data_IF_740601970613
#
_entry.id   IF_740601970613
#
_cell.length_a   1.000
_cell.length_b   1.000
_cell.length_c   1.000
_cell.angle_alpha   90.00
_cell.angle_beta   90.00
_cell.angle_gamma   90.00
#
_symmetry.space_group_name_H-M   'P 1'
#
loop_
_entity.id
_entity.type
_entity.pdbx_description
1 polymer ?
#
# COMPACT_ATOMS: atom_id res chain seq x y z
N UNK A 1 29.97 -7.69 -28.77
CA UNK A 1 30.01 -7.26 -26.85
C UNK A 1 28.17 -7.23 -26.82
N UNK A 2 27.98 -7.71 -26.32
CA UNK A 2 26.53 -7.62 -25.71
C UNK A 2 26.41 -6.84 -24.89
N UNK A 3 25.22 -5.49 -25.37
CA UNK A 3 25.13 -4.40 -24.21
C UNK A 3 24.92 -4.68 -23.13
N UNK A 4 24.17 -6.14 -22.80
CA UNK A 4 23.31 -7.17 -21.60
C UNK A 4 24.45 -6.98 -20.40
N UNK A 5 25.30 -6.83 -20.60
CA UNK A 5 26.46 -7.01 -19.53
C UNK A 5 27.01 -5.64 -18.84
N UNK A 6 26.12 -4.67 -19.27
CA UNK A 6 26.19 -3.18 -19.12
C UNK A 6 24.64 -2.90 -18.53
N UNK A 7 23.94 -3.72 -18.42
CA UNK A 7 22.72 -3.24 -17.88
C UNK A 7 22.49 -4.28 -16.31
N UNK A 8 22.07 -3.54 -14.97
CA UNK A 8 22.02 -4.39 -14.19
C UNK A 8 20.08 -3.86 -13.57
N UNK A 9 19.88 -5.09 -13.91
CA UNK A 9 18.31 -5.21 -13.63
C UNK A 9 17.42 -5.47 -12.43
N UNK A 10 17.18 -4.79 -11.61
CA UNK A 10 16.70 -5.20 -10.01
C UNK A 10 14.86 -4.61 -10.23
N UNK A 11 14.25 -5.62 -9.90
CA UNK A 11 12.52 -5.85 -9.51
C UNK A 11 12.21 -5.68 -8.16
N UNK A 12 11.58 -5.15 -7.75
CA UNK A 12 11.05 -4.99 -6.67
C UNK A 12 9.43 -3.95 -6.44
N UNK A 13 9.09 -4.14 -5.84
CA UNK A 13 8.03 -3.80 -5.35
C UNK A 13 7.78 -2.70 -3.68
N UNK A 14 7.60 -1.93 -3.59
CA UNK A 14 7.73 -0.65 -2.43
C UNK A 14 7.34 -1.22 -1.26
N UNK A 15 6.04 -2.35 -1.47
CA UNK A 15 5.41 -2.54 -0.26
C UNK A 15 6.36 -3.86 0.42
N UNK A 16 7.08 -4.24 -0.35
CA UNK A 16 7.97 -5.09 0.44
C UNK A 16 9.82 -4.28 0.73
N UNK A 17 9.51 -2.79 0.55
CA UNK A 17 10.68 -2.46 0.96
C UNK A 17 10.90 -2.17 2.50
N UNK A 18 9.59 -1.94 3.61
CA UNK A 18 9.80 -2.28 5.22
C UNK A 18 8.10 -2.35 5.22
N UNK A 19 8.36 -2.82 6.43
CA UNK A 19 6.84 -3.79 6.64
C UNK A 19 5.82 -2.73 7.17
N UNK A 20 6.46 -1.06 7.31
CA UNK A 20 6.01 0.26 7.87
C UNK A 20 5.34 -0.20 9.51
N UNK A 21 5.96 -0.81 9.51
CA UNK A 21 5.15 -1.04 11.46
C UNK A 21 5.92 -0.04 12.03
N UNK A 22 4.66 0.64 13.01
CA UNK A 22 4.73 1.79 13.78
C UNK A 22 4.24 3.18 12.87
N UNK A 23 3.97 2.71 11.91
CA UNK A 23 3.69 3.88 10.52
C UNK A 23 2.21 4.01 10.43
N UNK A 24 1.86 2.74 10.04
CA UNK A 24 0.61 2.63 9.69
C UNK A 24 -0.23 1.38 10.57
N UNK A 25 -1.69 1.48 10.66
CA UNK A 25 -2.36 0.61 11.79
C UNK A 25 -2.21 -0.76 11.38
N UNK A 26 -2.02 -2.26 12.23
CA UNK A 26 -1.52 -3.49 11.91
C UNK A 26 -3.34 -3.83 11.13
N UNK A 27 -4.34 -2.80 11.23
CA UNK A 27 -4.98 -3.77 10.52
C UNK A 27 -5.15 -3.15 8.72
N UNK A 28 -4.82 -2.45 8.89
CA UNK A 28 -4.39 -1.52 7.39
C UNK A 28 -3.15 -2.40 6.78
N UNK A 29 -2.35 -2.58 7.56
CA UNK A 29 -1.50 -3.57 6.82
C UNK A 29 -1.81 -4.53 6.66
N UNK A 30 -3.17 -5.98 7.62
CA UNK A 30 -3.71 -6.37 7.15
C UNK A 30 -4.48 -6.90 6.20
N UNK A 31 -5.40 -5.75 5.68
CA UNK A 31 -6.66 -5.56 4.87
C UNK A 31 -6.67 -4.81 4.40
N UNK A 32 -5.94 -3.61 4.18
CA UNK A 32 -5.72 -2.10 3.56
C UNK A 32 -4.94 -2.79 1.88
N UNK A 33 -5.76 -2.63 1.34
CA UNK A 33 -5.17 -3.16 -0.32
C UNK A 33 -5.35 -2.01 -1.02
N UNK A 34 -6.65 -1.12 -1.41
CA UNK A 34 -6.71 -0.09 -2.08
C UNK A 34 -7.59 1.09 -1.56
N UNK A 35 -7.19 2.78 -1.52
CA UNK A 35 -7.77 3.69 -1.13
C UNK A 35 -7.97 4.01 0.65
N UNK A 36 -7.18 3.08 1.21
CA UNK A 36 -6.84 2.87 3.03
C UNK A 36 -6.00 3.84 3.01
N UNK A 37 -5.77 3.81 4.67
CA UNK A 37 -4.53 4.74 5.49
C UNK A 37 -3.01 4.96 4.75
N UNK A 38 -2.38 3.88 4.13
CA UNK A 38 -1.33 3.76 3.49
C UNK A 38 -1.18 4.49 2.39
N UNK A 39 -2.34 4.76 1.29
CA UNK A 39 -2.08 5.26 0.15
C UNK A 39 -2.83 6.83 0.48
N UNK A 40 -3.89 7.15 0.90
CA UNK A 40 -4.31 8.36 1.17
C UNK A 40 -3.85 8.83 1.71
N UNK A 41 -2.72 8.70 2.98
CA UNK A 41 -1.67 9.29 3.46
C UNK A 41 -0.47 9.80 2.42
N UNK A 42 -0.58 9.32 1.79
CA UNK A 42 0.62 9.45 0.67
C UNK A 42 -0.03 10.77 0.12
N UNK A 43 -1.33 10.76 -0.28
CA UNK A 43 -1.37 11.28 -1.55
C UNK A 43 -1.91 12.75 -0.54
N UNK A 44 -2.07 12.74 1.00
CA UNK A 44 -2.31 13.78 1.74
C UNK A 44 -1.02 14.81 1.99
N UNK A 45 -0.16 13.63 1.81
CA UNK A 45 1.62 14.73 1.85
C UNK A 45 1.77 15.51 0.16
N UNK A 46 1.63 14.35 -0.62
CA UNK A 46 2.36 14.46 -1.90
C UNK A 46 1.18 15.70 -2.65
N UNK A 47 -0.01 15.78 -2.60
CA UNK A 47 -0.99 15.92 -3.44
C UNK A 47 -2.59 16.51 -2.68
N UNK A 48 -2.40 17.42 -1.76
CA UNK A 48 -3.61 17.47 -0.72
C UNK A 48 -4.82 17.67 -1.12
N UNK A 49 -4.51 18.72 -2.26
CA UNK A 49 -5.45 19.19 -3.39
C UNK A 49 -6.42 18.58 -4.16
N UNK A 50 -6.00 17.09 -3.84
CA UNK A 50 -6.13 15.97 -4.82
C UNK A 50 -7.29 14.91 -3.94
N UNK A 51 -7.11 15.14 -2.23
CA UNK A 51 -7.87 14.67 -1.85
C UNK A 51 -8.93 15.15 -1.46
N UNK A 52 -10.47 14.48 -1.54
CA UNK A 52 -11.94 15.01 -0.64
C UNK A 52 -11.74 14.48 0.64
N UNK A 53 -11.17 15.56 1.57
CA UNK A 53 -11.37 15.13 2.70
C UNK A 53 -12.76 14.73 3.12
N UNK A 54 -13.59 15.70 2.84
CA UNK A 54 -15.25 15.40 3.33
C UNK A 54 -15.97 14.00 2.86
N UNK A 55 -15.00 13.47 1.85
CA UNK A 55 -15.54 11.92 1.19
C UNK A 55 -14.50 10.82 2.64
N UNK A 56 -13.96 11.00 2.80
CA UNK A 56 -13.38 10.47 3.92
C UNK A 56 -14.00 9.42 5.08
N UNK A 57 -14.50 8.73 4.94
CA UNK A 57 -14.93 7.89 5.72
C UNK A 57 -15.13 6.65 5.96
N UNK A 58 -15.46 5.61 7.12
CA UNK A 58 -15.52 4.08 7.46
C UNK A 58 -16.19 3.37 6.07
N UNK A 59 -15.31 2.69 5.51
CA UNK A 59 -16.03 1.98 3.77
C UNK A 59 -15.82 0.48 4.74
N UNK A 60 -17.11 -0.48 4.21
CA UNK A 60 -17.55 -1.66 4.47
C UNK A 60 -16.67 -2.84 3.62
N UNK A 61 -16.31 -3.36 4.07
CA UNK A 61 -15.46 -4.59 3.41
C UNK A 61 -16.69 -5.81 3.44
N UNK A 62 -16.68 -6.65 2.07
CA UNK A 62 -17.38 -7.85 2.25
C UNK A 62 -16.96 -9.09 3.37
N UNK A 63 -17.82 -9.29 4.09
CA UNK A 63 -17.90 -10.45 5.56
C UNK A 63 -16.19 -11.52 4.70
N UNK A 64 -17.01 -12.16 3.49
CA UNK A 64 -15.93 -13.34 3.12
C UNK A 64 -14.66 -12.65 2.45
N UNK A 65 -14.21 -10.99 3.02
CA UNK A 65 -12.97 -11.28 2.29
C UNK A 65 -12.54 -10.69 4.33
N UNK A 66 -12.89 -10.80 5.14
CA UNK A 66 -12.60 -10.80 6.65
C UNK A 66 -12.41 -11.96 7.27
N UNK A 67 -13.18 -13.35 6.19
CA UNK A 67 -13.42 -14.48 7.05
C UNK A 67 -12.40 -15.35 6.76
N UNK A 68 -12.16 -15.52 5.64
CA UNK A 68 -11.18 -16.29 4.33
C UNK A 68 -9.89 -16.71 5.59
N UNK A 69 -9.54 -17.67 5.79
CA UNK A 69 -8.92 -18.51 6.24
C UNK A 69 -7.55 -19.34 6.05
N UNK A 70 -7.63 -20.28 4.72
CA UNK A 70 -7.14 -20.75 4.07
C UNK A 70 -6.85 -19.88 2.55
N UNK A 71 -8.21 -19.56 2.10
CA UNK A 71 -8.08 -18.99 0.76
C UNK A 71 -8.14 -17.96 1.18
N UNK A 72 -7.66 -17.26 0.39
CA UNK A 72 -7.54 -15.48 0.86
C UNK A 72 -7.60 -14.85 -0.43
N UNK A 73 -7.93 -13.19 -0.09
CA UNK A 73 -7.91 -12.60 -1.64
C UNK A 73 -6.42 -11.94 -2.13
N UNK A 74 -5.26 -12.03 -0.41
CA UNK A 74 -4.01 -11.31 -0.54
C UNK A 74 -3.00 -12.39 0.24
N UNK A 75 -3.49 -13.72 0.63
CA UNK A 75 -2.40 -14.28 1.54
C UNK A 75 -1.69 -15.64 0.10
N UNK A 76 -1.34 -16.28 0.88
CA UNK A 76 -0.57 -17.50 0.14
C UNK A 76 -1.13 -18.24 -1.38
N UNK A 77 -2.63 -18.42 -0.81
CA UNK A 77 -3.32 -19.17 -1.74
C UNK A 77 -4.43 -18.26 -2.06
N UNK A 78 -4.75 -17.47 -3.25
CA UNK A 78 -5.37 -16.23 -3.10
C UNK A 78 -6.62 -16.69 -4.63
N UNK A 79 -7.59 -15.99 -4.24
CA UNK A 79 -8.86 -16.50 -4.47
C UNK A 79 -9.15 -14.80 -5.61
N UNK A 80 -8.90 -15.33 -7.05
CA UNK A 80 -9.75 -14.03 -7.74
C UNK A 80 -10.67 -13.19 -7.87
N UNK A 81 -10.73 -11.93 -7.73
CA UNK A 81 -11.78 -11.24 -7.41
C UNK A 81 -11.61 -10.03 -8.05
N UNK A 82 -12.84 -9.34 -8.05
CA UNK A 82 -13.27 -7.87 -8.62
C UNK A 82 -13.04 -7.07 -7.34
N UNK A 83 -12.90 -5.75 -7.12
CA UNK A 83 -12.79 -4.08 -5.63
C UNK A 83 -13.70 -4.34 -5.72
N UNK A 84 -15.37 -4.71 -7.02
CA UNK A 84 -16.58 -4.12 -6.51
C UNK A 84 -17.00 -5.25 -5.72
N UNK A 85 -16.74 -6.64 -5.42
CA UNK A 85 -17.44 -7.60 -5.24
C UNK A 85 -16.39 -7.40 -3.38
N UNK A 86 -15.48 -7.09 -3.57
CA UNK A 86 -15.60 -6.86 -2.34
C UNK A 86 -15.58 -5.18 -1.15
N UNK A 87 -15.36 -4.45 -1.95
CA UNK A 87 -16.20 -2.91 -1.55
C UNK A 87 -17.40 -2.36 -2.45
N UNK A 88 -17.99 -1.93 -2.50
CA UNK A 88 -19.16 -1.31 -3.13
C UNK A 88 -18.52 0.15 -3.31
N UNK A 89 -17.75 0.82 -2.35
CA UNK A 89 -17.25 1.86 -2.50
C UNK A 89 -16.00 2.02 -3.43
N UNK A 90 -15.46 1.01 -3.55
CA UNK A 90 -14.01 0.47 -3.93
C UNK A 90 -13.01 1.16 -3.43
N UNK A 91 -12.90 0.71 -2.32
CA UNK A 91 -11.91 1.41 -1.29
C UNK A 91 -12.06 0.31 -0.24
N UNK A 92 -10.94 0.06 0.11
CA UNK A 92 -9.94 -1.68 1.02
C UNK A 92 -9.29 -1.57 1.80
N UNK A 93 -9.81 -0.56 2.99
CA UNK A 93 -9.07 0.00 3.61
C UNK A 93 -9.58 0.84 4.75
N UNK A 94 -9.15 1.63 5.62
CA UNK A 94 -9.68 2.73 6.18
C UNK A 94 -8.85 4.03 6.23
N UNK A 95 -9.38 4.81 5.91
CA UNK A 95 -8.41 6.14 5.16
C UNK A 95 -8.77 6.87 6.41
N UNK A 96 -9.63 6.79 7.45
CA UNK A 96 -9.81 7.73 8.58
C UNK A 96 -9.05 8.30 9.93
N UNK A 97 -7.82 7.60 9.64
CA UNK A 97 -6.77 7.66 10.04
C UNK A 97 -5.50 8.28 9.43
N UNK A 98 -5.88 8.82 8.15
CA UNK A 98 -4.92 9.20 7.06
C UNK A 98 -4.49 10.46 7.29
N UNK A 99 -3.31 11.02 7.36
CA UNK A 99 -2.66 12.49 7.68
C UNK A 99 -0.99 12.51 6.51
N UNK A 100 -1.17 13.74 6.33
CA UNK A 100 0.14 13.78 5.91
C UNK A 100 1.62 13.45 6.43
N UNK A 101 1.13 13.65 7.99
CA UNK A 101 2.71 13.17 8.66
C UNK A 101 2.92 11.72 8.34
N UNK A 102 1.70 10.62 8.63
CA UNK A 102 1.75 9.21 8.05
C UNK A 102 2.57 8.89 6.31
N UNK A 103 2.35 9.97 6.03
CA UNK A 103 2.17 10.10 4.29
C UNK A 103 3.77 10.66 4.18
N UNK A 104 4.26 11.34 4.88
CA UNK A 104 5.91 11.83 5.17
C UNK A 104 6.78 10.68 5.09
N UNK A 105 6.20 9.92 6.80
CA UNK A 105 7.27 8.97 7.25
C UNK A 105 7.22 7.66 6.31
N UNK A 106 6.37 7.46 5.24
CA UNK A 106 6.40 6.41 4.70
C UNK A 106 7.49 6.88 3.17
N UNK A 107 7.01 7.93 2.87
CA UNK A 107 7.84 8.12 2.07
C UNK A 107 9.24 8.05 2.34
N UNK A 108 9.80 8.95 2.98
CA UNK A 108 11.28 9.12 3.47
C UNK A 108 11.28 7.51 3.98
N UNK A 109 10.70 6.69 4.55
CA UNK A 109 11.34 5.16 4.54
C UNK A 109 11.71 4.36 3.40
N UNK A 110 10.51 4.83 2.16
CA UNK A 110 10.63 4.18 0.78
C UNK A 110 11.57 4.61 0.44
N UNK A 111 12.11 5.93 0.34
CA UNK A 111 13.14 6.62 -0.36
C UNK A 111 14.67 6.25 0.53
N UNK A 112 14.68 5.66 1.89
CA UNK A 112 15.62 6.08 2.14
C UNK A 112 16.15 4.18 1.76
N UNK A 113 15.07 3.07 1.93
CA UNK A 113 15.31 1.89 1.04
C UNK A 113 16.00 1.84 0.30
N UNK A 114 15.32 2.90 -1.02
CA UNK A 114 15.51 3.21 -2.53
C UNK A 114 16.99 3.42 -2.62
N UNK A 115 17.29 4.32 -1.60
CA UNK A 115 18.76 4.65 -1.50
C UNK A 115 19.91 3.61 -0.88
N UNK A 116 19.55 2.70 -0.35
CA UNK A 116 20.18 1.41 -0.05
C UNK A 116 20.56 0.76 -1.22
N UNK A 117 19.31 -0.10 -2.04
CA UNK A 117 19.38 -0.85 -2.47
C UNK A 117 20.47 -0.16 -3.89
N UNK A 118 20.27 1.25 -4.38
CA UNK A 118 20.77 1.96 -5.16
C UNK A 118 22.65 2.00 -5.05
N UNK A 119 22.73 2.16 -3.65
CA UNK A 119 24.13 1.57 -3.32
C UNK A 119 24.47 0.19 -2.78
N UNK A 120 23.39 -0.60 -3.05
CA UNK A 120 24.40 -2.15 -3.17
C UNK A 120 24.48 -2.36 -4.67
N UNK A 121 24.20 -1.50 -5.65
CA UNK A 121 24.39 -2.04 -7.19
C UNK A 121 25.30 -1.13 -7.73
N UNK A 122 26.32 -0.11 -7.24
CA UNK A 122 27.27 0.75 -7.55
C UNK A 122 27.47 0.78 -6.77
#
# INVERSE_FOLDING_TARGET
MCIRDRINIVKGTYFLFDQFKGIISSKEKDFGNHGGEFETSIMLYLFPNLVRQSKISKHRLSPDYLSSKTISYEKNIKKTWVTKELSKSGIIGDPRKSNAQIGKKIIDKVTQKLNKIINELF
#
